data_IF_016718764232
#
_entry.id   IF_016718764232
#
_cell.length_a   1.000
_cell.length_b   1.000
_cell.length_c   1.000
_cell.angle_alpha   90.00
_cell.angle_beta   90.00
_cell.angle_gamma   90.00
#
_symmetry.space_group_name_H-M   'P 1'
#
loop_
_entity.id
_entity.type
_entity.pdbx_description
1 polymer ?
#
# COMPACT_ATOMS: atom_id res chain seq x y z
N UNK A 1 27.28 8.79 32.80
CA UNK A 1 27.29 9.36 31.84
C UNK A 1 26.90 8.87 30.69
N UNK A 2 26.13 9.54 30.06
CA UNK A 2 24.89 8.92 28.73
C UNK A 2 25.82 8.93 27.43
N UNK A 3 25.50 7.90 26.79
CA UNK A 3 25.67 7.76 26.01
C UNK A 3 25.01 7.40 24.62
N UNK A 4 25.42 9.02 24.27
CA UNK A 4 24.70 9.46 22.78
C UNK A 4 25.03 8.26 21.53
N UNK A 5 24.34 7.71 20.84
CA UNK A 5 24.61 7.15 19.73
C UNK A 5 23.12 7.61 18.57
N UNK A 6 24.01 8.54 18.18
CA UNK A 6 23.22 9.25 16.92
C UNK A 6 22.74 7.96 15.59
N UNK A 7 21.68 7.51 15.74
CA UNK A 7 21.34 6.57 14.34
C UNK A 7 20.43 7.49 13.42
N UNK A 8 21.33 8.32 12.63
CA UNK A 8 20.56 8.36 11.41
C UNK A 8 20.14 7.70 10.20
N UNK A 9 18.44 7.20 9.62
CA UNK A 9 18.68 6.56 8.33
C UNK A 9 18.76 5.38 8.11
N UNK A 10 17.04 4.35 8.34
CA UNK A 10 17.19 3.17 7.36
C UNK A 10 15.62 2.83 8.10
N UNK A 11 14.99 2.78 8.94
CA UNK A 11 14.25 2.20 9.82
C UNK A 11 13.01 1.82 8.93
N UNK A 12 13.09 0.56 8.51
CA UNK A 12 11.76 -0.33 8.50
C UNK A 12 11.29 -0.68 9.95
N UNK A 13 10.55 -0.19 10.17
CA UNK A 13 9.80 -0.08 11.73
C UNK A 13 8.42 -0.54 11.33
N UNK A 14 7.76 -0.95 12.03
CA UNK A 14 6.02 -1.89 11.74
C UNK A 14 6.14 -1.51 13.61
N UNK A 15 5.25 -0.94 13.78
CA UNK A 15 5.33 -1.19 15.60
C UNK A 15 3.77 -1.43 15.64
N UNK A 16 3.73 -2.95 15.96
CA UNK A 16 2.17 -3.68 16.69
C UNK A 16 2.32 -3.11 18.27
N UNK A 17 0.72 -2.19 18.10
CA UNK A 17 0.68 -1.56 19.67
C UNK A 17 -0.18 -2.84 20.64
N UNK A 18 0.14 -4.33 20.32
CA UNK A 18 -0.10 -5.23 21.08
C UNK A 18 0.47 -6.11 22.48
N UNK A 19 1.90 -4.91 22.52
CA UNK A 19 2.87 -5.68 23.72
C UNK A 19 3.13 -4.30 24.55
N UNK A 20 2.50 -4.01 25.77
CA UNK A 20 2.25 -3.39 27.06
C UNK A 20 3.65 -3.21 27.87
N UNK A 21 4.59 -4.01 27.15
CA UNK A 21 6.48 -4.64 27.60
C UNK A 21 7.13 -3.49 27.01
N UNK A 22 6.52 -3.09 25.82
CA UNK A 22 7.39 -2.24 24.48
C UNK A 22 7.89 -0.58 24.90
N UNK A 23 6.89 0.03 25.56
CA UNK A 23 6.75 1.12 26.51
C UNK A 23 8.09 1.13 27.27
N UNK A 24 8.75 0.64 27.90
CA UNK A 24 10.13 0.43 28.65
C UNK A 24 11.09 1.24 28.60
N UNK A 25 10.96 1.37 27.19
CA UNK A 25 12.23 2.31 26.70
C UNK A 25 11.89 3.84 26.07
N UNK A 26 10.97 4.53 26.63
CA UNK A 26 10.66 5.71 26.31
C UNK A 26 11.63 6.94 26.16
N UNK A 27 13.24 6.59 26.94
CA UNK A 27 14.57 7.47 26.09
C UNK A 27 14.82 7.31 24.72
N UNK A 28 14.16 6.64 23.85
CA UNK A 28 14.64 5.90 22.72
C UNK A 28 14.03 7.02 22.02
N UNK A 29 12.48 7.35 22.29
CA UNK A 29 11.75 8.30 21.51
C UNK A 29 12.12 9.90 22.16
N UNK A 30 12.40 10.08 22.97
CA UNK A 30 12.94 11.47 23.46
C UNK A 30 13.84 11.81 22.66
N UNK A 31 14.64 11.24 21.97
CA UNK A 31 16.31 11.53 21.30
C UNK A 31 15.97 11.80 19.66
N UNK A 32 14.52 11.34 19.78
CA UNK A 32 14.39 11.36 18.11
C UNK A 32 13.62 12.89 17.63
N UNK A 33 14.46 13.72 17.19
CA UNK A 33 13.45 15.49 16.94
C UNK A 33 12.24 14.95 16.88
N UNK A 34 11.06 15.53 17.44
CA UNK A 34 9.86 15.66 16.19
C UNK A 34 9.41 15.96 15.65
N UNK A 35 9.36 15.28 14.29
CA UNK A 35 9.34 15.81 12.97
C UNK A 35 9.80 15.08 11.82
N UNK A 36 10.69 13.96 11.85
CA UNK A 36 11.92 13.43 10.82
C UNK A 36 11.16 12.14 10.80
N UNK A 37 10.12 11.83 11.31
CA UNK A 37 9.61 10.19 11.11
C UNK A 37 8.09 10.63 10.71
N UNK A 38 7.42 10.54 9.06
CA UNK A 38 6.72 9.89 9.20
C UNK A 38 6.26 8.70 9.33
N UNK A 39 4.89 8.73 10.62
CA UNK A 39 4.26 7.37 10.83
C UNK A 39 3.10 7.48 10.31
N UNK A 40 2.45 6.45 9.58
CA UNK A 40 1.09 6.12 9.33
C UNK A 40 0.57 4.96 10.72
N UNK A 41 -0.44 5.45 11.32
CA UNK A 41 -1.05 4.96 12.06
C UNK A 41 -2.46 3.82 12.18
N UNK A 42 -2.67 2.65 12.00
CA UNK A 42 -3.36 2.09 12.00
C UNK A 42 -4.30 1.75 13.08
N UNK A 43 -5.38 1.15 13.01
CA UNK A 43 -5.93 0.80 14.38
C UNK A 43 -5.25 -0.10 15.33
N UNK A 44 -4.40 -0.96 14.67
CA UNK A 44 -3.34 -1.49 15.53
C UNK A 44 -1.99 -1.44 15.21
N UNK A 45 -1.72 -0.68 14.53
CA UNK A 45 0.00 -0.81 13.72
C UNK A 45 -0.04 0.94 13.45
N UNK A 46 1.45 1.08 13.46
CA UNK A 46 2.36 1.95 12.86
C UNK A 46 3.47 1.62 11.95
N UNK A 47 2.98 2.56 10.83
CA UNK A 47 4.17 1.77 9.37
C UNK A 47 5.13 3.22 9.51
N UNK A 48 6.00 3.07 9.08
CA UNK A 48 6.67 4.24 8.93
C UNK A 48 6.58 4.27 6.72
N UNK A 49 7.12 5.64 7.26
CA UNK A 49 6.37 6.03 5.07
C UNK A 49 7.03 5.71 4.21
N UNK A 50 8.17 5.04 4.33
CA UNK A 50 9.25 4.20 4.26
C UNK A 50 9.04 2.77 3.85
N UNK A 51 8.72 2.25 4.98
CA UNK A 51 8.25 0.72 4.79
C UNK A 51 6.95 0.87 3.44
N UNK A 52 6.14 1.53 3.37
CA UNK A 52 5.27 2.11 2.50
C UNK A 52 5.57 2.29 1.45
N UNK A 53 6.56 2.84 0.85
CA UNK A 53 6.68 3.70 -0.13
C UNK A 53 8.12 2.03 -0.57
N UNK A 54 7.82 1.38 0.18
CA UNK A 54 9.17 -0.11 -0.45
C UNK A 54 8.26 -0.76 -0.52
N UNK A 55 6.94 -0.97 -0.46
CA UNK A 55 6.13 -2.03 -0.28
C UNK A 55 5.41 -1.97 -1.63
N UNK A 56 4.71 -0.77 -1.73
CA UNK A 56 4.32 -0.41 -3.30
C UNK A 56 5.10 -0.48 -4.08
N UNK A 57 6.64 0.03 -4.58
CA UNK A 57 7.74 0.05 -5.35
C UNK A 57 7.65 -1.67 -5.35
N UNK A 58 7.59 -2.68 -4.41
CA UNK A 58 7.69 -4.06 -4.54
C UNK A 58 6.72 -4.69 -5.85
N UNK A 59 5.06 -4.32 -4.86
CA UNK A 59 3.89 -4.76 -5.46
C UNK A 59 4.21 -4.04 -7.53
N UNK A 60 4.72 -2.74 -7.23
CA UNK A 60 4.74 -2.02 -8.74
C UNK A 60 5.72 -2.74 -9.71
N UNK A 61 6.29 -3.88 -8.91
CA UNK A 61 7.85 -4.42 -9.73
C UNK A 61 7.13 -6.37 -10.22
N UNK A 62 5.89 -6.43 -9.61
CA UNK A 62 5.22 -7.40 -10.00
C UNK A 62 5.55 -8.70 -8.57
N UNK A 63 5.92 -8.15 -7.35
CA UNK A 63 6.11 -9.01 -6.38
C UNK A 63 4.68 -9.66 -5.71
N UNK A 64 4.50 -10.49 -5.76
CA UNK A 64 3.17 -11.17 -4.29
C UNK A 64 3.36 -10.93 -3.29
N UNK A 65 2.35 -10.32 -2.64
CA UNK A 65 2.33 -10.03 -1.26
C UNK A 65 3.44 -11.08 0.06
N UNK A 66 2.94 -12.47 -0.41
CA UNK A 66 3.55 -13.44 0.44
C UNK A 66 5.44 -13.27 0.13
N UNK A 67 6.34 -12.88 -1.54
CA UNK A 67 7.08 -12.28 -1.32
C UNK A 67 7.82 -11.44 -0.81
N UNK A 68 7.13 -10.49 -0.67
CA UNK A 68 7.26 -9.38 0.11
C UNK A 68 6.95 -9.27 1.77
N UNK A 69 6.33 -10.15 2.34
CA UNK A 69 6.23 -10.39 3.66
C UNK A 69 7.99 -11.43 3.68
N UNK A 70 8.01 -12.28 3.04
CA UNK A 70 9.76 -13.28 3.14
C UNK A 70 10.87 -12.13 2.82
N UNK A 71 10.41 -11.09 2.11
CA UNK A 71 11.95 -9.97 1.86
C UNK A 71 11.46 -9.30 3.23
N UNK A 72 10.44 -8.56 3.78
CA UNK A 72 10.70 -8.19 4.67
C UNK A 72 11.29 -8.70 5.89
N UNK A 73 10.49 -9.63 5.95
CA UNK A 73 11.40 -11.22 7.18
C UNK A 73 13.04 -11.72 7.12
N UNK A 74 13.66 -11.75 6.13
CA UNK A 74 14.89 -11.81 5.62
C UNK A 74 15.87 -9.74 5.95
N UNK A 75 15.49 -9.24 5.55
CA UNK A 75 15.42 -7.26 6.25
C UNK A 75 15.50 -7.60 7.33
N UNK A 76 14.51 -7.83 8.07
CA UNK A 76 14.54 -7.45 9.44
C UNK A 76 15.55 -8.90 10.39
N UNK A 77 15.89 -9.65 10.00
CA UNK A 77 17.05 -11.17 10.42
C UNK A 77 18.40 -9.82 9.69
N UNK A 78 18.39 -9.93 8.59
CA UNK A 78 19.65 -8.83 8.18
C UNK A 78 20.33 -7.87 9.07
N UNK A 79 18.86 -7.08 9.26
CA UNK A 79 19.46 -5.52 10.31
C UNK A 79 19.85 -6.17 11.80
N UNK A 80 19.25 -6.94 12.26
CA UNK A 80 19.57 -7.56 13.36
C UNK A 80 20.92 -8.19 13.57
N UNK A 81 21.27 -8.72 12.78
CA UNK A 81 23.17 -9.74 12.73
C UNK A 81 23.90 -8.29 12.46
N UNK A 82 23.32 -7.34 11.83
CA UNK A 82 24.70 -6.01 11.25
C UNK A 82 24.84 -4.89 12.91
N UNK A 83 23.18 -4.80 13.19
CA UNK A 83 23.24 -4.16 14.98
C UNK A 83 23.94 -5.21 15.74
N UNK A 84 24.03 -6.54 15.69
CA UNK A 84 24.68 -7.25 16.64
C UNK A 84 26.50 -7.35 16.35
N UNK A 85 26.81 -7.45 15.01
CA UNK A 85 28.11 -6.68 14.69
C UNK A 85 28.50 -5.62 14.86
N UNK A 86 27.48 -4.72 15.14
CA UNK A 86 28.01 -3.25 15.39
C UNK A 86 28.29 -3.28 16.84
N UNK A 87 27.24 -3.75 17.76
CA UNK A 87 27.44 -3.53 19.37
C UNK A 87 28.37 -4.32 19.78
N UNK A 88 28.60 -5.94 18.92
CA UNK A 88 29.66 -6.50 19.76
C UNK A 88 31.23 -5.69 19.47
N UNK A 89 31.29 -4.60 18.35
CA UNK A 89 32.86 -3.55 17.85
C UNK A 89 32.68 -2.76 19.10
N UNK A 90 31.36 -2.38 19.34
CA UNK A 90 31.09 -0.51 20.18
C UNK A 90 32.27 -0.78 21.65
N UNK A 91 31.46 -2.41 22.25
CA UNK A 91 32.49 -3.14 23.46
C UNK A 91 33.09 -3.69 23.41
N UNK A 92 33.92 -4.11 22.16
CA UNK A 92 35.51 -4.43 21.97
C UNK A 92 36.13 -3.05 22.21
N UNK A 93 36.08 -1.93 21.46
CA UNK A 93 35.99 -0.65 21.18
C UNK A 93 36.10 0.17 22.57
N UNK A 94 35.08 0.00 23.54
CA UNK A 94 35.21 0.71 24.60
C UNK A 94 35.53 0.00 25.65
N UNK A 95 35.92 -1.65 25.78
CA UNK A 95 36.62 -2.60 26.74
C UNK A 95 38.23 -1.94 26.70
N UNK A 96 38.52 -1.79 25.30
CA UNK A 96 40.11 -1.59 25.24
C UNK A 96 40.49 0.10 25.83
N UNK A 97 39.72 0.60 26.11
CA UNK A 97 39.88 2.49 26.22
C UNK A 97 39.56 2.25 28.28
N UNK A 98 38.75 1.23 28.21
CA UNK A 98 38.28 0.79 29.35
C UNK A 98 39.08 -0.40 30.29
N UNK A 99 39.96 -1.08 30.03
CA UNK A 99 40.46 -2.18 30.84
C UNK A 99 40.36 -2.72 32.00
N UNK A 100 39.75 -1.65 33.07
CA UNK A 100 39.71 -2.01 34.16
C UNK A 100 37.89 -2.64 34.92
N UNK A 101 37.19 -2.53 33.37
CA UNK A 101 36.05 -3.10 33.34
C UNK A 101 35.63 -4.31 33.67
N UNK A 102 34.82 -4.71 34.87
CA UNK A 102 34.18 -6.01 34.41
C UNK A 102 33.22 -6.24 32.63
N UNK A 103 33.45 -6.95 32.17
CA UNK A 103 32.86 -7.30 30.94
C UNK A 103 31.30 -8.08 31.17
N UNK A 104 31.53 -8.96 32.47
CA UNK A 104 30.07 -9.49 32.92
C UNK A 104 28.86 -7.96 33.49
N UNK A 105 29.25 -6.66 33.17
CA UNK A 105 28.23 -5.67 33.99
C UNK A 105 27.98 -4.98 32.55
N UNK A 106 28.08 -5.46 31.70
CA UNK A 106 27.95 -4.59 30.28
C UNK A 106 26.79 -5.69 29.74
N UNK A 107 25.30 -4.99 29.38
CA UNK A 107 24.27 -5.20 28.78
C UNK A 107 24.21 -6.11 27.81
N UNK A 108 24.10 -6.89 27.84
CA UNK A 108 24.46 -8.10 26.55
C UNK A 108 23.20 -8.04 25.74
N UNK A 109 23.68 -7.96 24.42
CA UNK A 109 22.38 -7.60 23.24
C UNK A 109 21.71 -8.97 23.12
N UNK A 110 20.27 -8.85 22.87
CA UNK A 110 19.03 -8.99 23.25
C UNK A 110 19.30 -10.64 22.42
N UNK A 111 18.36 -11.81 22.56
CA UNK A 111 18.35 -12.72 21.93
C UNK A 111 17.42 -12.48 20.91
N UNK A 112 17.36 -12.90 19.54
CA UNK A 112 16.48 -12.87 18.32
C UNK A 112 15.36 -13.36 18.76
N UNK A 113 15.15 -14.85 19.70
CA UNK A 113 13.57 -14.98 20.08
C UNK A 113 12.91 -14.46 20.48
N UNK A 114 13.61 -13.23 21.55
CA UNK A 114 12.59 -12.31 22.40
C UNK A 114 11.78 -11.09 21.34
N UNK A 115 12.17 -11.52 19.98
CA UNK A 115 11.68 -10.20 19.01
C UNK A 115 11.42 -10.47 17.75
N UNK A 116 10.39 -11.25 17.51
CA UNK A 116 9.73 -11.14 16.23
C UNK A 116 8.71 -10.41 15.33
N UNK A 117 8.97 -9.29 14.85
CA UNK A 117 8.30 -8.25 14.22
C UNK A 117 8.16 -8.20 12.83
N UNK A 118 8.05 -9.27 12.98
CA UNK A 118 7.59 -9.31 11.13
C UNK A 118 6.19 -9.54 10.38
N UNK A 119 6.33 -7.80 9.75
CA UNK A 119 4.99 -7.80 9.04
C UNK A 119 4.47 -8.82 8.64
N UNK A 120 3.30 -9.02 8.74
CA UNK A 120 2.33 -10.51 8.52
C UNK A 120 2.25 -9.87 6.95
N UNK A 121 1.15 -10.94 6.15
CA UNK A 121 1.15 -10.65 4.85
C UNK A 121 -0.15 -9.55 5.05
N UNK A 122 -1.12 -9.54 5.76
CA UNK A 122 -1.73 -8.43 6.54
C UNK A 122 -1.76 -7.09 6.87
N UNK A 123 -0.60 -6.71 7.47
CA UNK A 123 0.36 -5.95 7.47
C UNK A 123 0.90 -5.21 6.14
N UNK A 124 1.11 -5.95 5.42
CA UNK A 124 1.27 -5.38 3.90
C UNK A 124 0.39 -4.69 2.82
N UNK A 125 -0.83 -5.99 3.45
CA UNK A 125 -1.75 -5.15 2.49
C UNK A 125 -2.13 -4.38 3.25
N UNK A 126 -2.26 -3.71 4.27
CA UNK A 126 -2.50 -2.19 5.04
C UNK A 126 -1.82 -1.18 4.36
N UNK A 127 -0.12 -1.94 4.40
CA UNK A 127 0.45 -0.70 3.71
C UNK A 127 0.47 -0.10 2.17
N UNK A 128 -0.20 -1.13 1.52
CA UNK A 128 -0.30 -0.57 0.33
C UNK A 128 -1.74 -0.15 -0.19
N UNK A 129 -2.34 -0.51 0.84
CA UNK A 129 -4.19 -0.12 0.56
C UNK A 129 -3.84 1.48 1.12
N UNK A 130 -3.07 2.00 2.24
CA UNK A 130 -2.81 3.28 2.64
C UNK A 130 -2.47 4.02 1.87
N UNK A 131 -1.48 3.88 0.85
CA UNK A 131 -0.80 4.65 -0.36
C UNK A 131 -1.83 5.13 -1.35
N UNK A 132 -2.80 3.92 -1.71
CA UNK A 132 -3.52 4.05 -2.20
C UNK A 132 -5.00 4.94 -1.63
N UNK A 133 -5.26 5.20 -0.92
CA UNK A 133 -6.27 5.90 -0.05
C UNK A 133 -5.55 7.02 0.04
N UNK A 134 -4.18 7.57 -0.06
CA UNK A 134 -3.65 8.55 0.09
C UNK A 134 -3.15 9.74 -1.31
N UNK A 135 -3.09 8.39 -2.16
CA UNK A 135 -3.35 8.95 -3.25
C UNK A 135 -4.30 9.19 -4.21
N UNK A 136 -5.52 8.52 -3.45
CA UNK A 136 -6.86 8.75 -4.43
C UNK A 136 -7.07 9.92 -5.55
N UNK A 137 -7.26 10.57 -4.59
CA UNK A 137 -7.49 12.05 -5.31
C UNK A 137 -6.58 12.42 -6.69
N UNK A 138 -5.07 11.84 -6.42
CA UNK A 138 -4.24 12.11 -7.56
C UNK A 138 -4.87 10.69 -8.36
N UNK A 139 -4.82 9.65 -8.35
CA UNK A 139 -5.64 8.73 -9.21
C UNK A 139 -7.30 9.05 -9.63
N UNK A 140 -7.83 9.83 -9.13
CA UNK A 140 -8.97 9.92 -10.09
C UNK A 140 -8.67 11.56 -10.60
N UNK A 141 -7.84 12.22 -10.24
CA UNK A 141 -7.52 13.31 -10.92
C UNK A 141 -6.74 12.81 -12.16
N UNK A 142 -5.67 11.92 -12.41
CA UNK A 142 -5.22 11.12 -13.27
C UNK A 142 -5.95 10.79 -14.53
N UNK A 143 -6.74 10.25 -14.43
CA UNK A 143 -8.39 9.86 -14.78
C UNK A 143 -8.72 10.72 -15.12
N UNK A 144 -9.28 11.60 -14.41
CA UNK A 144 -10.03 12.85 -15.36
C UNK A 144 -9.59 13.70 -16.53
N UNK A 145 -7.81 13.47 -16.57
CA UNK A 145 -7.56 14.10 -17.59
C UNK A 145 -6.89 13.29 -18.85
N UNK A 146 -7.43 11.58 -18.64
CA UNK A 146 -7.38 10.85 -19.87
C UNK A 146 -8.67 11.29 -21.04
N UNK A 147 -7.94 11.81 -22.36
CA UNK A 147 -9.26 11.36 -23.32
C UNK A 147 -8.86 10.08 -23.83
N UNK A 148 -9.74 10.12 -24.97
CA UNK A 148 -9.51 8.60 -25.93
C UNK A 148 -10.16 9.10 -27.15
N UNK A 149 -9.86 8.63 -28.62
CA UNK A 149 -10.27 8.60 -29.76
C UNK A 149 -10.93 7.56 -30.09
N UNK A 150 -10.22 6.36 -29.12
CA UNK A 150 -11.23 5.05 -29.32
C UNK A 150 -11.56 4.64 -27.81
N UNK A 151 -12.45 4.06 -27.51
CA UNK A 151 -12.83 3.44 -26.45
C UNK A 151 -13.05 1.90 -26.16
N UNK A 152 -12.69 1.15 -25.16
CA UNK A 152 -13.58 -0.21 -25.08
C UNK A 152 -13.79 -0.04 -23.65
N UNK A 153 -15.15 -0.98 -23.61
CA UNK A 153 -15.89 -1.39 -22.31
C UNK A 153 -16.52 -2.21 -22.13
N UNK A 154 -16.73 -2.94 -21.10
CA UNK A 154 -17.17 -4.15 -21.15
C UNK A 154 -17.13 -4.93 -19.33
N UNK A 155 -17.48 -6.12 -19.00
CA UNK A 155 -17.59 -6.39 -17.72
C UNK A 155 -16.24 -7.16 -17.31
N UNK A 156 -15.35 -7.32 -18.29
CA UNK A 156 -13.64 -8.03 -18.31
C UNK A 156 -13.59 -8.86 -17.00
N UNK A 157 -14.27 -8.70 -15.99
CA UNK A 157 -13.35 -8.99 -14.90
C UNK A 157 -14.79 -9.63 -13.95
N UNK A 158 -14.69 -10.62 -13.52
CA UNK A 158 -16.17 -11.08 -12.48
C UNK A 158 -15.01 -10.64 -11.42
N UNK A 159 -15.47 -10.27 -10.26
CA UNK A 159 -15.24 -9.75 -8.75
C UNK A 159 -15.42 -10.63 -7.57
N UNK A 160 -14.94 -11.60 -7.65
CA UNK A 160 -15.44 -12.18 -6.95
C UNK A 160 -15.33 -12.48 -5.32
N UNK A 161 -15.81 -11.08 -4.90
CA UNK A 161 -15.12 -10.83 -3.62
C UNK A 161 -17.10 -10.52 -2.53
N UNK A 162 -16.59 -11.40 -1.84
CA UNK A 162 -17.64 -11.77 -0.45
C UNK A 162 -17.14 -11.03 0.48
N UNK A 163 -18.08 -9.51 0.58
CA UNK A 163 -17.66 -8.75 1.56
C UNK A 163 -19.25 -8.54 2.31
N UNK A 164 -18.47 -8.22 3.79
CA UNK A 164 -19.56 -8.41 4.80
C UNK A 164 -19.56 -7.79 6.41
N UNK A 165 -20.30 -7.41 6.63
CA UNK A 165 -20.00 -6.64 7.92
C UNK A 165 -20.43 -7.53 8.28
N UNK A 166 -19.41 -8.13 9.80
CA UNK A 166 -20.27 -9.18 11.04
C UNK A 166 -20.97 -10.25 10.85
N UNK A 167 -19.75 -11.16 10.36
CA UNK A 167 -20.21 -12.45 10.19
C UNK A 167 -21.13 -12.95 8.95
N UNK A 168 -21.73 -12.09 8.00
CA UNK A 168 -22.73 -12.19 6.91
C UNK A 168 -22.01 -12.16 5.88
N UNK A 169 -21.24 -12.99 5.24
CA UNK A 169 -20.73 -13.11 4.16
C UNK A 169 -21.90 -12.96 2.70
N UNK A 170 -21.64 -11.85 1.56
CA UNK A 170 -22.33 -11.84 0.43
C UNK A 170 -21.71 -11.42 0.04
N UNK A 171 -22.03 -11.57 -1.82
CA UNK A 171 -21.18 -10.87 -2.94
C UNK A 171 -22.01 -9.70 -2.77
N UNK A 172 -21.54 -8.30 -2.60
CA UNK A 172 -21.69 -6.98 -2.74
C UNK A 172 -21.56 -6.50 -4.77
N UNK A 173 -20.54 -7.57 -4.77
CA UNK A 173 -19.75 -6.82 -6.43
C UNK A 173 -20.03 -8.20 -6.74
N UNK A 174 -20.24 -8.57 -8.17
CA UNK A 174 -19.66 -9.82 -9.42
C UNK A 174 -19.10 -9.44 -10.29
N UNK A 175 -18.75 -8.41 -10.90
CA UNK A 175 -18.66 -7.88 -11.86
C UNK A 175 -17.90 -6.21 -12.23
N UNK A 176 -16.89 -5.78 -12.61
CA UNK A 176 -16.53 -4.83 -12.64
C UNK A 176 -16.63 -4.75 -14.15
N UNK A 177 -16.99 -3.16 -14.41
CA UNK A 177 -17.19 -2.60 -16.00
C UNK A 177 -16.12 -1.63 -15.89
N UNK A 178 -15.19 -1.75 -16.60
CA UNK A 178 -14.20 -0.85 -17.09
C UNK A 178 -14.51 -0.21 -18.68
N UNK A 179 -13.81 0.99 -18.62
CA UNK A 179 -13.37 1.83 -19.85
C UNK A 179 -11.98 1.99 -20.09
N UNK A 180 -11.70 1.46 -21.42
CA UNK A 180 -9.93 1.84 -21.74
C UNK A 180 -10.11 2.54 -22.81
N UNK A 181 -8.86 3.44 -23.09
CA UNK A 181 -8.21 4.14 -24.24
C UNK A 181 -8.00 3.30 -25.06
N UNK A 182 -7.59 3.96 -25.92
CA UNK A 182 -6.77 3.43 -27.21
C UNK A 182 -5.46 2.62 -26.45
N UNK A 183 -4.76 3.20 -25.08
CA UNK A 183 -3.68 2.81 -25.01
C UNK A 183 -3.45 1.98 -23.62
N UNK A 184 -4.51 1.40 -23.48
CA UNK A 184 -5.03 0.95 -22.53
C UNK A 184 -5.25 1.70 -21.13
N UNK A 185 -5.57 2.71 -21.05
CA UNK A 185 -5.28 3.75 -20.42
C UNK A 185 -6.95 3.59 -19.12
N UNK A 186 -7.51 3.20 -18.06
CA UNK A 186 -8.74 3.79 -17.44
C UNK A 186 -9.21 4.88 -17.76
N UNK A 187 -10.35 5.05 -18.19
CA UNK A 187 -11.22 6.72 -18.28
C UNK A 187 -12.33 6.38 -17.32
N UNK A 188 -13.17 5.48 -16.65
CA UNK A 188 -13.86 5.12 -15.70
C UNK A 188 -14.17 3.57 -15.46
N UNK A 189 -14.24 3.33 -14.46
CA UNK A 189 -14.90 2.15 -13.44
C UNK A 189 -15.81 2.32 -12.80
N UNK A 190 -16.29 0.94 -12.85
CA UNK A 190 -17.65 0.72 -11.51
C UNK A 190 -17.65 -0.82 -11.08
N UNK A 191 -17.70 -1.03 -9.70
CA UNK A 191 -18.22 -2.34 -9.40
C UNK A 191 -20.06 -2.60 -9.27
N UNK A 192 -20.21 -3.50 -9.94
CA UNK A 192 -21.60 -3.66 -10.11
C UNK A 192 -22.08 -5.02 -9.86
N UNK A 193 -23.11 -5.36 -9.48
CA UNK A 193 -24.01 -6.33 -8.76
C UNK A 193 -24.90 -6.71 -10.38
N UNK A 194 -24.34 -7.68 -11.48
CA UNK A 194 -24.77 -8.21 -12.32
C UNK A 194 -23.87 -7.30 -13.25
N UNK A 195 -24.42 -7.68 -14.88
CA UNK A 195 -23.65 -6.99 -15.88
C UNK A 195 -25.12 -6.01 -17.03
N UNK A 196 -25.74 -5.46 -16.31
CA UNK A 196 -26.82 -4.73 -17.31
C UNK A 196 -26.36 -3.04 -17.46
N UNK A 197 -26.25 -3.08 -18.64
CA UNK A 197 -26.10 -1.57 -18.83
C UNK A 197 -26.82 -0.50 -17.52
N UNK A 198 -27.92 -0.27 -17.10
CA UNK A 198 -28.64 0.75 -16.54
C UNK A 198 -27.72 0.85 -14.67
N UNK A 199 -26.97 -0.23 -14.43
CA UNK A 199 -26.06 -0.68 -13.76
C UNK A 199 -24.69 0.87 -13.89
N UNK A 200 -24.45 0.55 -14.85
CA UNK A 200 -23.44 1.53 -15.32
C UNK A 200 -23.36 2.43 -16.64
N UNK A 201 -24.43 3.20 -16.80
CA UNK A 201 -25.44 4.45 -17.10
C UNK A 201 -24.89 5.97 -16.55
N UNK A 202 -24.52 5.89 -15.78
CA UNK A 202 -24.68 7.00 -14.90
C UNK A 202 -22.72 7.20 -15.09
N UNK A 203 -21.96 6.72 -14.77
CA UNK A 203 -20.48 6.57 -14.89
C UNK A 203 -20.54 6.83 -16.65
N UNK A 204 -21.04 6.31 -17.75
CA UNK A 204 -20.95 6.33 -18.94
C UNK A 204 -21.42 7.99 -19.34
N UNK A 205 -22.56 8.56 -18.47
CA UNK A 205 -22.85 9.81 -18.82
C UNK A 205 -22.03 10.35 -18.38
N UNK A 206 -21.26 10.51 -16.96
CA UNK A 206 -20.59 11.57 -16.19
C UNK A 206 -19.03 11.49 -17.38
N UNK A 207 -18.84 10.12 -17.95
CA UNK A 207 -17.48 10.57 -18.68
C UNK A 207 -17.85 11.31 -20.26
N UNK A 208 -18.92 10.86 -20.67
CA UNK A 208 -19.08 11.58 -22.01
C UNK A 208 -19.24 13.31 -21.51
N UNK A 209 -19.81 13.41 -20.49
CA UNK A 209 -19.72 14.95 -20.19
C UNK A 209 -18.53 15.62 -19.91
N UNK A 210 -17.00 14.43 -19.40
CA UNK A 210 -16.46 15.33 -19.25
C UNK A 210 -15.41 14.77 -20.52
N UNK A 211 -15.56 14.02 -21.10
CA UNK A 211 -14.86 14.36 -22.89
C UNK A 211 -15.78 15.18 -23.84
N UNK A 212 -16.62 16.12 -23.64
CA UNK A 212 -17.38 16.71 -24.44
C UNK A 212 -16.56 18.10 -23.82
N UNK A 213 -16.32 18.61 -22.38
CA UNK A 213 -15.72 19.34 -21.72
C UNK A 213 -13.74 19.83 -21.93
N UNK A 214 -13.67 18.66 -22.62
CA UNK A 214 -12.31 18.47 -22.45
C UNK A 214 -12.23 18.43 -24.44
N UNK A 215 -13.22 18.55 -25.05
CA UNK A 215 -13.47 18.67 -26.63
C UNK A 215 -12.69 17.60 -27.12
N UNK A 216 -12.63 16.45 -26.64
CA UNK A 216 -12.33 15.06 -27.37
C UNK A 216 -13.17 14.78 -28.19
N UNK A 217 -12.64 13.99 -29.67
CA UNK A 217 -13.55 13.31 -30.51
C UNK A 217 -13.64 11.78 -30.08
N UNK A 218 -14.47 11.32 -29.53
CA UNK A 218 -14.56 10.06 -29.50
C UNK A 218 -15.43 9.32 -30.98
N UNK A 219 -14.37 8.73 -31.31
CA UNK A 219 -15.14 8.11 -32.96
C UNK A 219 -15.82 6.80 -33.02
N UNK A 220 -15.30 6.19 -31.95
CA UNK A 220 -15.50 4.16 -32.02
C UNK A 220 -15.34 4.00 -30.54
N UNK A 221 -16.63 2.97 -30.39
CA UNK A 221 -16.44 2.68 -28.55
C UNK A 221 -16.80 1.03 -29.15
N UNK A 222 -15.65 -0.04 -28.42
CA UNK A 222 -15.73 -1.40 -29.05
C UNK A 222 -16.22 -1.36 -27.49
N UNK A 223 -17.28 -2.52 -27.63
CA UNK A 223 -17.96 -3.26 -26.60
C UNK A 223 -18.67 -4.77 -26.77
N UNK A 224 -18.70 -5.43 -25.47
CA UNK A 224 -18.98 -6.85 -25.78
C UNK A 224 -21.30 -6.57 -26.06
N UNK A 225 -21.34 -7.69 -27.09
CA UNK A 225 -22.85 -7.33 -26.63
C UNK A 225 -23.64 -6.48 -27.79
N UNK A 226 -22.94 -5.64 -28.68
CA UNK A 226 -22.76 -4.60 -29.18
C UNK A 226 -24.26 -4.98 -29.49
N UNK A 227 -24.98 -5.70 -30.38
CA UNK A 227 -26.40 -5.37 -30.80
C UNK A 227 -27.67 -5.04 -29.44
N UNK A 228 -27.07 -5.78 -28.21
CA UNK A 228 -28.03 -5.49 -26.84
C UNK A 228 -27.60 -4.06 -26.25
N UNK A 229 -26.60 -3.57 -26.34
CA UNK A 229 -26.07 -2.11 -26.05
C UNK A 229 -26.03 -1.32 -26.83
N UNK A 230 -25.85 -0.98 -28.46
CA UNK A 230 -25.49 -0.67 -29.24
C UNK A 230 -26.76 0.91 -29.08
N UNK A 231 -28.29 0.36 -28.51
CA UNK A 231 -29.47 1.33 -28.43
C UNK A 231 -29.10 2.59 -27.12
N UNK A 232 -28.71 2.05 -26.30
CA UNK A 232 -28.14 2.76 -25.07
C UNK A 232 -26.77 3.67 -24.89
N UNK A 233 -25.57 2.93 -25.75
CA UNK A 233 -24.66 3.84 -26.04
C UNK A 233 -25.08 5.06 -26.91
N UNK A 234 -25.96 5.13 -28.07
CA UNK A 234 -26.00 5.85 -29.33
C UNK A 234 -26.91 6.83 -28.28
N UNK A 235 -27.59 6.77 -26.98
CA UNK A 235 -28.51 7.50 -26.62
C UNK A 235 -27.58 8.81 -25.73
N UNK A 236 -26.12 7.69 -25.27
CA UNK A 236 -24.94 8.72 -24.27
C UNK A 236 -24.03 9.30 -25.55
N UNK A 237 -23.73 8.59 -26.33
CA UNK A 237 -22.75 8.91 -27.67
C UNK A 237 -23.63 8.91 -28.73
N UNK A 238 -24.23 10.32 -29.38
CA UNK A 238 -25.05 10.14 -30.10
C UNK A 238 -24.06 10.38 -31.56
N UNK A 239 -22.86 10.92 -31.55
CA UNK A 239 -21.87 11.16 -32.25
C UNK A 239 -20.92 9.40 -32.87
#
# INVERSE_FOLDING_TARGET
MSMRTCCELGEITSYQATNQRFLRSVRLLEDVPSGYIAFYLGHKLGISAKLCSLVFALVSCGKSFNEIELFLAQRYLDNFAERQCRYARHVTSYLEKNASLDQGKLPSFPSFDVWRPTPSTDTVHQCFLYIFKENEQFFRQNMSEKTAHWMSGDHTFKVAANIGPDGSWSTQFDSLYIVLNETGQVLTYKLTKGTTMSKVEDILKNLKCRLDQQKASCETIFVDDCCKVRGKLQQIFPN
#
